data_IF_620760321795
#
_entry.id   IF_620760321795
#
_cell.length_a   1.000
_cell.length_b   1.000
_cell.length_c   1.000
_cell.angle_alpha   90.00
_cell.angle_beta   90.00
_cell.angle_gamma   90.00
#
_symmetry.space_group_name_H-M   'P 1'
#
loop_
_entity.id
_entity.type
_entity.pdbx_description
1 polymer ?
#
# COMPACT_ATOMS: atom_id res chain seq x y z
N UNK A 1 -27.39 25.80 37.51
CA UNK A 1 -26.22 26.48 37.01
C UNK A 1 -24.97 26.62 37.33
N UNK A 2 -24.00 25.88 36.94
CA UNK A 2 -22.42 26.13 37.89
C UNK A 2 -21.70 27.11 36.79
N UNK A 3 -22.02 28.13 37.64
CA UNK A 3 -20.73 29.48 37.27
C UNK A 3 -19.16 29.21 37.80
N UNK A 4 -18.76 28.61 37.29
CA UNK A 4 -17.27 28.50 37.30
C UNK A 4 -16.79 29.70 37.41
N UNK A 5 -16.17 30.31 38.01
CA UNK A 5 -15.48 31.58 38.17
C UNK A 5 -14.05 31.29 37.67
N UNK A 6 -13.64 31.17 36.77
CA UNK A 6 -12.47 30.82 36.05
C UNK A 6 -11.28 32.27 36.30
N UNK A 7 -10.13 31.73 37.01
CA UNK A 7 -8.98 32.78 36.99
C UNK A 7 -8.36 32.70 35.70
N UNK A 8 -8.37 34.17 35.10
CA UNK A 8 -7.74 34.54 34.12
C UNK A 8 -6.10 34.19 33.68
N UNK A 9 -5.20 34.13 35.33
CA UNK A 9 -3.76 33.51 35.00
C UNK A 9 -3.67 32.10 34.72
N UNK A 10 -4.32 31.22 35.02
CA UNK A 10 -4.05 29.28 35.26
C UNK A 10 -4.44 29.29 33.94
N UNK A 11 -6.17 30.15 33.54
CA UNK A 11 -6.40 29.58 32.14
C UNK A 11 -5.39 30.08 31.13
N UNK A 12 -4.62 31.10 31.09
CA UNK A 12 -3.56 31.52 30.07
C UNK A 12 -2.60 30.31 30.19
N UNK A 13 -1.98 30.14 31.08
CA UNK A 13 -1.23 29.01 30.95
C UNK A 13 -1.33 27.92 30.22
N UNK A 14 -3.09 27.40 30.18
CA UNK A 14 -3.64 26.22 29.92
C UNK A 14 -3.11 26.10 28.04
N UNK A 15 -3.69 27.53 28.13
CA UNK A 15 -4.16 27.77 26.36
C UNK A 15 -2.30 27.82 26.04
N UNK A 16 -1.50 28.24 25.96
CA UNK A 16 0.09 28.25 26.45
C UNK A 16 0.65 26.54 26.17
N UNK A 17 0.28 25.97 27.08
CA UNK A 17 0.57 24.64 26.83
C UNK A 17 -0.13 24.02 26.02
N UNK A 18 -1.38 24.02 25.36
CA UNK A 18 -2.18 23.46 24.43
C UNK A 18 -1.80 23.36 22.83
N UNK A 19 -1.26 25.18 22.71
CA UNK A 19 -0.40 26.14 21.74
C UNK A 19 0.80 25.15 21.58
N UNK A 20 1.69 24.92 22.58
CA UNK A 20 2.80 24.37 22.52
C UNK A 20 3.10 22.78 22.29
N UNK A 21 2.11 21.86 22.68
CA UNK A 21 1.49 21.19 22.42
C UNK A 21 1.27 20.49 20.84
N UNK A 22 0.29 21.20 20.54
CA UNK A 22 -0.42 21.47 18.76
C UNK A 22 0.62 21.68 17.73
N UNK A 23 1.61 22.56 18.65
CA UNK A 23 3.15 22.86 17.88
C UNK A 23 4.07 21.48 17.55
N UNK A 24 4.34 21.06 18.72
CA UNK A 24 5.29 19.93 19.15
C UNK A 24 4.45 18.12 17.87
N UNK A 25 3.25 18.13 18.22
CA UNK A 25 2.20 17.09 17.70
C UNK A 25 2.82 17.24 15.87
N UNK A 26 2.79 18.48 15.47
CA UNK A 26 2.53 19.23 14.12
C UNK A 26 3.86 19.55 13.46
N UNK A 27 5.31 19.39 14.24
CA UNK A 27 6.37 18.97 13.95
C UNK A 27 6.57 17.55 14.15
N UNK A 28 6.71 16.47 14.74
CA UNK A 28 6.22 15.47 15.16
C UNK A 28 5.98 14.58 14.21
N UNK A 29 4.85 15.07 13.62
CA UNK A 29 4.19 14.51 12.28
C UNK A 29 4.83 14.99 10.39
N UNK A 30 5.16 16.16 10.76
CA UNK A 30 6.08 16.53 10.23
C UNK A 30 7.25 15.72 9.55
N UNK A 31 8.28 15.27 10.86
CA UNK A 31 9.27 14.66 10.81
C UNK A 31 9.01 13.55 10.10
N UNK A 32 8.13 12.69 10.81
CA UNK A 32 7.64 11.38 10.81
C UNK A 32 7.16 11.41 9.21
N UNK A 33 6.61 12.29 8.70
CA UNK A 33 6.12 12.22 7.22
C UNK A 33 7.21 12.28 6.67
N UNK A 34 8.41 13.25 6.84
CA UNK A 34 9.45 12.93 5.90
C UNK A 34 10.18 11.94 5.89
N UNK A 35 10.02 11.31 6.86
CA UNK A 35 10.99 10.20 7.46
C UNK A 35 10.04 8.79 6.64
N UNK A 36 9.22 8.97 6.45
CA UNK A 36 8.43 7.98 5.46
C UNK A 36 8.33 8.03 4.31
N UNK A 37 8.76 9.57 3.62
CA UNK A 37 9.03 10.20 2.42
C UNK A 37 9.71 9.70 1.94
N UNK A 38 11.55 9.84 2.42
CA UNK A 38 12.43 9.29 2.40
C UNK A 38 12.56 7.32 2.17
N UNK A 39 11.80 6.79 3.18
CA UNK A 39 11.99 5.27 2.91
C UNK A 39 11.65 4.90 1.99
N UNK A 40 10.28 5.58 1.02
CA UNK A 40 9.65 5.60 0.10
C UNK A 40 10.23 6.58 -1.06
N UNK A 41 10.91 7.09 -1.04
CA UNK A 41 11.59 8.03 -2.08
C UNK A 41 11.90 7.51 -3.45
N UNK A 42 11.44 5.75 -3.74
CA UNK A 42 11.81 5.94 -4.89
C UNK A 42 10.45 5.32 -5.38
N UNK A 43 9.39 5.23 -4.71
CA UNK A 43 8.21 4.66 -5.18
C UNK A 43 7.48 6.34 -5.34
N UNK A 44 7.46 7.14 -4.39
CA UNK A 44 7.13 8.14 -4.44
C UNK A 44 7.68 9.32 -5.77
N UNK A 45 8.48 9.05 -6.06
CA UNK A 45 9.72 9.67 -7.31
C UNK A 45 9.00 9.15 -8.81
N UNK A 46 8.49 7.17 -9.11
CA UNK A 46 7.84 6.93 -10.03
C UNK A 46 6.14 7.17 -10.07
N UNK A 47 5.98 7.43 -8.72
CA UNK A 47 4.45 7.89 -8.61
C UNK A 47 4.44 9.04 -8.73
N UNK A 48 5.03 10.37 -8.75
CA UNK A 48 4.76 11.81 -8.24
C UNK A 48 5.13 11.93 -9.92
N UNK A 49 5.66 11.34 -11.04
CA UNK A 49 4.97 11.21 -12.36
C UNK A 49 4.47 11.27 -12.69
N UNK A 50 3.19 10.66 -12.13
CA UNK A 50 1.73 10.22 -12.55
C UNK A 50 1.10 11.38 -11.75
N UNK A 51 0.78 12.32 -10.80
CA UNK A 51 0.56 12.83 -10.24
C UNK A 51 -0.59 12.16 -9.14
N UNK A 52 -0.55 10.89 -8.65
CA UNK A 52 -1.52 10.11 -7.63
C UNK A 52 -0.82 9.95 -6.61
N UNK A 53 -0.84 10.59 -5.76
CA UNK A 53 -0.57 10.88 -4.45
C UNK A 53 -1.80 9.88 -3.22
N UNK A 54 -2.53 9.53 -3.74
CA UNK A 54 -3.56 8.80 -3.21
C UNK A 54 -3.18 6.82 -3.71
N UNK A 55 -2.21 6.73 -4.90
CA UNK A 55 -1.31 5.40 -4.94
C UNK A 55 -0.49 5.13 -4.29
N UNK A 56 0.36 6.58 -3.56
CA UNK A 56 1.31 6.72 -3.28
C UNK A 56 1.13 6.49 -1.25
N UNK A 57 0.23 6.90 -1.19
CA UNK A 57 -1.16 6.78 0.40
C UNK A 57 -1.46 5.12 0.40
N UNK A 58 -1.44 4.57 -0.94
CA UNK A 58 -2.17 3.21 -0.77
C UNK A 58 -0.79 2.42 -0.66
N UNK A 59 0.12 2.40 -1.02
CA UNK A 59 1.21 1.71 -1.22
C UNK A 59 1.58 1.48 0.13
N UNK A 60 1.73 2.83 0.60
CA UNK A 60 2.62 3.40 2.28
C UNK A 60 2.24 2.69 3.36
N UNK A 61 0.20 2.64 2.87
CA UNK A 61 -0.57 1.87 3.75
C UNK A 61 0.02 0.90 4.43
N UNK A 62 0.33 -0.02 3.21
CA UNK A 62 1.08 -1.42 3.75
C UNK A 62 2.02 -1.50 5.12
N UNK A 63 2.62 -0.62 5.57
CA UNK A 63 3.27 -0.68 6.84
C UNK A 63 2.69 -0.36 7.93
N UNK A 64 1.44 0.17 7.93
CA UNK A 64 1.04 0.83 9.64
C UNK A 64 0.72 -0.45 9.95
N UNK A 65 1.11 -1.22 10.88
CA UNK A 65 0.65 -2.24 11.90
C UNK A 65 -0.37 -1.75 12.66
N UNK A 66 -1.51 -1.88 12.18
CA UNK A 66 -3.02 -2.06 12.78
C UNK A 66 -3.55 -3.24 11.76
N UNK A 67 -4.59 -3.79 12.96
CA UNK A 67 -4.89 -5.22 12.69
C UNK A 67 -5.57 -4.93 11.10
N UNK A 68 -5.77 -3.90 10.51
CA UNK A 68 -6.33 -4.13 8.73
C UNK A 68 -5.82 -4.62 7.93
N UNK A 69 -4.11 -4.72 8.59
CA UNK A 69 -3.10 -5.11 7.62
C UNK A 69 -3.24 -7.03 7.25
N UNK A 70 -4.99 -7.45 7.71
CA UNK A 70 -4.91 -9.01 7.34
C UNK A 70 -5.95 -8.90 6.34
N UNK A 71 -6.24 -7.18 5.79
CA UNK A 71 -7.53 -7.61 4.21
C UNK A 71 -6.49 -7.60 3.42
N UNK A 72 -7.00 -7.95 2.39
CA UNK A 72 -6.83 -7.70 0.94
C UNK A 72 -7.56 -6.67 0.47
N UNK A 73 -7.10 -5.84 0.02
CA UNK A 73 -7.23 -4.31 -0.53
C UNK A 73 -7.44 -4.55 -2.35
N UNK A 74 -8.67 -4.00 -3.10
CA UNK A 74 -8.46 -3.41 -4.52
C UNK A 74 -8.54 -2.29 -4.32
N UNK A 75 -7.45 -1.75 -5.14
CA UNK A 75 -7.44 0.40 -5.28
C UNK A 75 -7.82 -0.18 -7.09
N UNK A 76 -8.62 0.75 -7.47
CA UNK A 76 -8.77 1.37 -8.51
C UNK A 76 -7.83 2.69 -8.88
N UNK A 77 -7.02 2.65 -10.00
CA UNK A 77 -6.28 3.43 -10.11
C UNK A 77 -6.68 4.77 -10.59
N UNK A 78 -8.22 4.33 -11.61
CA UNK A 78 -8.61 6.02 -11.96
C UNK A 78 -9.25 6.35 -11.06
N UNK A 79 -10.18 6.12 -10.30
CA UNK A 79 -10.74 6.67 -8.66
C UNK A 79 -9.84 7.28 -7.64
N UNK A 80 -8.83 6.51 -7.71
CA UNK A 80 -7.39 6.69 -7.09
C UNK A 80 -8.08 6.81 -5.49
N UNK A 81 -9.06 5.59 -5.35
CA UNK A 81 -9.35 5.20 -4.01
C UNK A 81 -9.58 3.30 -3.95
N UNK A 82 -9.23 2.98 -2.64
CA UNK A 82 -9.60 1.66 -2.34
C UNK A 82 -11.55 1.50 -2.67
N UNK A 83 -11.85 0.12 -3.74
CA UNK A 83 -13.18 0.16 -4.20
C UNK A 83 -13.69 -1.20 -2.99
N UNK A 84 -12.37 -2.11 -2.30
CA UNK A 84 -13.29 -3.47 -1.88
C UNK A 84 -11.97 -3.39 -0.77
N UNK A 85 -12.58 -4.10 0.28
CA UNK A 85 -11.55 -5.11 1.15
C UNK A 85 -12.46 -5.96 0.98
N UNK A 86 -11.54 -7.23 1.00
CA UNK A 86 -11.93 -8.71 1.45
C UNK A 86 -11.01 -9.33 2.11
N UNK A 87 -11.58 -10.43 3.32
CA UNK A 87 -10.74 -11.07 4.23
C UNK A 87 -9.46 -11.95 3.64
N UNK A 88 -8.31 -12.09 3.94
CA UNK A 88 -8.06 -12.76 3.88
C UNK A 88 -7.86 -14.28 3.78
N UNK A 89 -8.57 -15.18 2.81
CA UNK A 89 -8.29 -16.59 2.79
C UNK A 89 -6.83 -17.46 2.39
N UNK A 90 -7.48 -18.48 2.68
CA UNK A 90 -5.73 -19.28 2.32
C UNK A 90 -6.34 -20.01 0.86
N UNK A 91 -7.24 -19.78 0.33
CA UNK A 91 -7.34 -19.39 -1.27
C UNK A 91 -6.88 -18.53 -1.89
N UNK A 92 -7.04 -17.42 -1.50
CA UNK A 92 -6.34 -16.24 -2.09
C UNK A 92 -4.59 -15.93 -1.94
N UNK A 93 -4.36 -16.76 -0.84
CA UNK A 93 -2.70 -16.65 -0.39
C UNK A 93 -2.69 -17.82 -1.41
N UNK A 94 -2.88 -18.83 -1.31
CA UNK A 94 -2.37 -19.82 -2.39
C UNK A 94 -1.98 -18.92 -4.14
N UNK A 95 -3.10 -18.19 -3.91
CA UNK A 95 -3.17 -17.85 -5.40
C UNK A 95 -1.57 -16.87 -5.77
N UNK A 96 -1.90 -15.88 -4.85
CA UNK A 96 -0.59 -15.36 -4.56
C UNK A 96 0.79 -15.64 -4.61
N UNK A 97 1.09 -17.12 -4.01
CA UNK A 97 1.83 -18.32 -3.82
C UNK A 97 2.40 -18.33 -4.92
N UNK A 98 1.27 -18.98 -5.96
CA UNK A 98 1.08 -19.08 -7.32
C UNK A 98 2.04 -18.31 -8.24
N UNK A 99 1.43 -17.36 -8.10
CA UNK A 99 2.45 -15.97 -9.09
C UNK A 99 3.67 -15.76 -8.45
N UNK A 100 4.02 -15.67 -7.46
CA UNK A 100 5.35 -15.33 -6.76
C UNK A 100 5.94 -16.29 -7.26
N UNK A 101 5.84 -17.59 -7.26
CA UNK A 101 6.24 -19.04 -7.56
C UNK A 101 6.37 -19.03 -9.52
N UNK A 102 5.58 -18.54 -9.95
CA UNK A 102 5.28 -18.39 -11.47
C UNK A 102 6.17 -16.64 -12.08
N UNK A 103 6.90 -16.44 -11.39
CA UNK A 103 7.90 -15.30 -12.21
C UNK A 103 8.61 -15.71 -13.11
N UNK A 104 8.99 -15.26 -13.93
CA UNK A 104 9.37 -15.50 -15.19
C UNK A 104 10.75 -14.63 -15.50
N UNK A 105 10.58 -12.97 -14.86
CA UNK A 105 11.39 -11.93 -15.32
C UNK A 105 11.10 -10.74 -14.90
N UNK A 106 12.07 -9.51 -14.63
CA UNK A 106 11.73 -8.40 -14.42
C UNK A 106 10.32 -7.89 -15.97
N UNK A 107 9.65 -7.11 -15.24
CA UNK A 107 9.05 -6.28 -15.95
C UNK A 107 9.26 -4.62 -16.26
N UNK A 108 9.67 -4.42 -17.23
CA UNK A 108 10.98 -3.48 -17.69
C UNK A 108 9.93 -2.87 -18.78
N UNK A 109 9.31 -1.96 -17.74
CA UNK A 109 8.19 -0.51 -18.67
C UNK A 109 8.57 -0.02 -17.93
N UNK A 110 9.03 1.69 -19.14
CA UNK A 110 9.42 3.23 -18.58
C UNK A 110 8.26 3.68 -17.45
N UNK A 111 7.09 3.40 -18.17
CA UNK A 111 6.11 3.67 -16.69
C UNK A 111 5.58 2.23 -16.24
N UNK A 112 5.71 1.92 -15.08
CA UNK A 112 5.65 0.78 -14.10
C UNK A 112 4.43 0.77 -13.74
N UNK A 113 3.50 1.94 -13.38
CA UNK A 113 2.27 2.35 -13.10
C UNK A 113 1.39 2.35 -14.27
N UNK A 114 0.54 1.67 -14.05
CA UNK A 114 -0.71 1.68 -15.25
C UNK A 114 -1.79 3.00 -14.71
N UNK A 115 -2.18 3.46 -16.10
CA UNK A 115 -2.98 5.06 -15.86
C UNK A 115 -4.83 4.75 -15.68
N UNK A 116 -4.88 3.50 -15.98
CA UNK A 116 -6.15 2.83 -15.38
C UNK A 116 -6.45 1.50 -15.31
N UNK A 117 -6.95 0.66 -14.66
CA UNK A 117 -7.03 -0.37 -14.03
C UNK A 117 -7.12 -1.24 -12.14
N UNK A 118 -6.63 -1.75 -11.88
CA UNK A 118 -6.73 -2.01 -10.63
C UNK A 118 -5.73 -2.54 -10.03
N UNK A 119 -5.25 -2.32 -8.63
CA UNK A 119 -4.31 -3.19 -7.64
C UNK A 119 -4.85 -3.79 -6.68
N UNK A 120 -4.57 -5.31 -6.69
CA UNK A 120 -5.23 -5.86 -5.52
C UNK A 120 -3.86 -6.00 -4.61
N UNK A 121 -3.72 -5.52 -3.94
CA UNK A 121 -3.03 -5.60 -2.46
C UNK A 121 -3.23 -6.64 -1.55
N UNK A 122 -2.41 -7.87 -1.68
CA UNK A 122 -2.89 -9.23 -0.75
C UNK A 122 -1.55 -9.45 0.51
N UNK A 123 -1.70 -9.24 1.19
CA UNK A 123 -0.52 -9.56 2.86
C UNK A 123 -0.73 -11.12 2.61
N UNK A 124 0.24 -11.67 2.95
CA UNK A 124 0.68 -13.07 3.02
C UNK A 124 1.27 -13.72 4.27
N UNK A 125 0.19 -14.37 4.69
CA UNK A 125 0.38 -14.62 6.74
C UNK A 125 0.23 -15.88 6.69
N UNK A 126 1.45 -16.89 6.88
CA UNK A 126 2.58 -16.72 7.14
C UNK A 126 3.80 -15.56 5.70
N UNK A 127 4.60 -14.87 6.02
CA UNK A 127 5.37 -14.18 4.65
C UNK A 127 5.85 -15.78 4.18
N UNK A 128 6.02 -15.38 2.87
CA UNK A 128 6.63 -16.25 1.64
C UNK A 128 8.17 -16.22 1.07
N UNK A 129 8.60 -17.66 1.52
CA UNK A 129 9.89 -17.10 1.07
C UNK A 129 9.67 -17.74 -0.46
N UNK A 130 9.82 -16.53 -1.18
CA UNK A 130 10.73 -17.01 -2.55
C UNK A 130 11.81 -17.06 -2.94
N UNK A 131 12.43 -18.35 -3.70
CA UNK A 131 13.85 -18.57 -4.45
C UNK A 131 13.90 -19.11 -5.53
N UNK A 132 13.98 -17.83 -6.46
CA UNK A 132 14.05 -17.82 -7.69
C UNK A 132 15.18 -16.75 -8.67
N UNK A 133 15.76 -17.41 -9.94
CA UNK A 133 16.68 -16.02 -10.39
C UNK A 133 16.21 -14.76 -10.33
N UNK A 134 15.11 -14.65 -9.87
CA UNK A 134 14.17 -13.06 -10.31
C UNK A 134 14.46 -12.79 -9.04
N UNK A 135 14.11 -13.25 -7.95
CA UNK A 135 13.51 -12.98 -6.53
C UNK A 135 14.41 -13.77 -5.41
N UNK A 136 14.65 -13.30 -4.54
CA UNK A 136 15.40 -13.96 -3.65
C UNK A 136 15.26 -13.22 -2.49
N UNK A 137 13.82 -13.50 -2.02
CA UNK A 137 13.61 -12.86 -0.29
C UNK A 137 12.15 -13.19 0.23
N UNK A 138 12.23 -12.41 1.23
CA UNK A 138 11.52 -13.13 1.84
C UNK A 138 9.82 -12.14 1.55
N UNK A 139 8.49 -12.42 0.85
CA UNK A 139 7.32 -11.08 0.78
C UNK A 139 6.77 -11.33 1.68
N UNK A 140 5.99 -10.04 2.65
CA UNK A 140 5.25 -10.19 3.56
C UNK A 140 3.69 -10.01 2.95
N UNK A 141 3.99 -8.87 1.67
CA UNK A 141 3.19 -8.23 0.80
C UNK A 141 3.17 -8.52 -0.63
N UNK A 142 2.13 -9.08 -1.53
CA UNK A 142 2.13 -9.15 -2.91
C UNK A 142 1.53 -7.82 -3.48
N UNK A 143 1.45 -6.98 -4.29
CA UNK A 143 0.70 -6.31 -5.21
C UNK A 143 0.13 -7.15 -6.56
N UNK A 144 -0.92 -7.13 -6.72
CA UNK A 144 -0.91 -7.97 -8.34
C UNK A 144 -2.07 -6.59 -8.75
N UNK A 145 -1.09 -6.18 -10.14
CA UNK A 145 -1.74 -5.21 -10.86
C UNK A 145 -2.17 -5.88 -12.32
N UNK A 146 -3.87 -5.21 -12.38
CA UNK A 146 -3.98 -5.29 -13.65
C UNK A 146 -4.39 -4.33 -14.34
N UNK A 147 -3.62 -3.55 -15.28
CA UNK A 147 -3.79 -2.78 -16.20
C UNK A 147 -4.72 -2.77 -17.20
N UNK A 148 -5.88 -2.15 -17.76
CA UNK A 148 -6.61 -2.38 -18.58
C UNK A 148 -6.57 -2.98 -19.89
N UNK A 149 -5.33 -2.38 -20.69
CA UNK A 149 -5.03 -3.07 -21.87
C UNK A 149 -3.66 -3.83 -21.93
N UNK A 150 -3.35 -5.15 -20.83
CA UNK A 150 -2.16 -5.39 -20.98
C UNK A 150 -2.59 -6.52 -19.93
N UNK A 151 -1.20 -7.75 -19.56
CA UNK A 151 -1.30 -8.34 -18.50
C UNK A 151 -0.95 -8.44 -17.50
N UNK A 152 -1.57 -8.77 -16.50
CA UNK A 152 -1.30 -8.70 -15.00
C UNK A 152 0.05 -8.72 -15.15
N UNK A 153 0.72 -7.97 -13.92
CA UNK A 153 1.85 -8.56 -13.34
C UNK A 153 2.17 -8.23 -11.88
N UNK A 154 3.33 -8.12 -11.06
CA UNK A 154 3.22 -8.12 -9.88
C UNK A 154 4.54 -6.83 -9.47
N UNK A 155 3.97 -6.55 -8.78
CA UNK A 155 4.55 -5.69 -7.67
C UNK A 155 5.38 -5.89 -5.97
N UNK A 156 6.51 -6.49 -5.71
CA UNK A 156 6.78 -6.95 -4.44
C UNK A 156 7.69 -6.00 -4.17
N UNK A 157 7.93 -5.01 -2.89
CA UNK A 157 8.61 -4.35 -1.86
C UNK A 157 9.67 -5.19 -1.65
N UNK A 158 11.05 -4.89 -1.94
CA UNK A 158 12.24 -5.32 -0.79
C UNK A 158 12.45 -5.16 0.22
N UNK A 159 13.46 -5.13 0.98
CA UNK A 159 13.77 -5.17 2.55
C UNK A 159 13.40 -3.45 2.62
N UNK A 160 14.06 -2.87 1.73
CA UNK A 160 14.12 -1.23 1.64
C UNK A 160 12.93 -0.42 1.03
N UNK A 161 12.09 -1.29 1.05
CA UNK A 161 10.49 -0.84 0.23
C UNK A 161 10.51 -0.61 -0.95
N UNK A 162 11.66 -0.52 -1.98
CA UNK A 162 11.95 -0.66 -3.58
C UNK A 162 10.59 -1.70 -4.29
N UNK A 163 10.60 -1.04 -4.89
CA UNK A 163 9.38 -1.35 -5.81
C UNK A 163 9.97 -2.11 -7.06
N UNK A 164 9.80 -3.76 -6.67
CA UNK A 164 10.50 -4.51 -7.87
C UNK A 164 9.33 -5.26 -8.50
N UNK A 165 9.18 -5.07 -9.81
CA UNK A 165 7.98 -5.20 -10.84
C UNK A 165 8.31 -6.18 -11.72
N UNK A 166 7.40 -7.58 -11.93
CA UNK A 166 7.74 -8.94 -12.40
C UNK A 166 6.65 -9.55 -12.87
N UNK A 167 6.97 -9.78 -14.29
CA UNK A 167 6.32 -10.38 -15.49
C UNK A 167 5.76 -11.91 -14.32
N UNK A 168 4.93 -12.61 -14.28
CA UNK A 168 4.69 -13.83 -13.85
C UNK A 168 3.43 -15.24 -15.05
N UNK A 169 3.75 -16.38 -14.90
CA UNK A 169 2.59 -17.09 -15.25
C UNK A 169 1.66 -17.62 -14.63
N UNK A 170 0.80 -17.53 -15.12
CA UNK A 170 -0.73 -18.16 -14.53
C UNK A 170 -1.89 -17.75 -15.02
N UNK A 171 -3.18 -18.06 -14.47
CA UNK A 171 -4.53 -17.24 -14.72
C UNK A 171 -4.50 -16.60 -13.54
N UNK A 172 -5.24 -15.50 -13.41
CA UNK A 172 -5.71 -14.65 -12.53
C UNK A 172 -6.93 -14.73 -12.31
N UNK A 173 -8.08 -15.87 -12.88
CA UNK A 173 -9.47 -16.00 -12.81
C UNK A 173 -9.48 -15.87 -11.62
N UNK A 174 -9.19 -17.41 -11.07
CA UNK A 174 -9.36 -17.82 -9.54
C UNK A 174 -9.18 -16.87 -8.48
N UNK A 175 -7.98 -15.77 -8.51
CA UNK A 175 -7.96 -14.63 -8.20
C UNK A 175 -9.03 -13.99 -7.86
N UNK A 176 -9.72 -13.51 -8.93
CA UNK A 176 -10.49 -12.79 -8.92
C UNK A 176 -11.93 -12.74 -8.33
N UNK A 177 -12.21 -14.97 -8.65
CA UNK A 177 -13.36 -15.81 -8.35
C UNK A 177 -13.79 -15.00 -7.11
N UNK A 178 -12.06 -15.65 -5.76
CA UNK A 178 -12.56 -15.85 -4.69
C UNK A 178 -12.47 -14.49 -3.93
N UNK A 179 -11.81 -13.18 -5.02
CA UNK A 179 -12.14 -11.73 -4.71
C UNK A 179 -13.83 -11.60 -4.67
N UNK A 180 -14.41 -11.87 -5.50
CA UNK A 180 -15.90 -11.90 -5.90
C UNK A 180 -15.89 -10.30 -6.44
N UNK A 181 -14.78 -10.13 -7.59
CA UNK A 181 -14.21 -9.12 -8.46
C UNK A 181 -14.61 -9.45 -9.83
N UNK A 182 -15.55 -8.55 -10.26
CA UNK A 182 -15.61 -8.44 -11.73
C UNK A 182 -15.37 -7.27 -12.22
N UNK A 183 -13.86 -7.39 -12.85
CA UNK A 183 -13.51 -5.68 -13.40
C UNK A 183 -14.46 -5.05 -14.36
N UNK A 184 -14.42 -4.11 -14.27
CA UNK A 184 -15.61 -3.16 -15.55
C UNK A 184 -15.26 -3.01 -16.89
N UNK A 185 -15.31 -3.65 -17.39
CA UNK A 185 -14.85 -4.02 -19.27
C UNK A 185 -14.36 -2.49 -19.81
#
# INVERSE_FOLDING_TARGET
MFLVKINKKPLFFIIIVFLLGSIAFNIYNYIRTMELLKKYESLACSSFQLNQASLVGFLVSADMHVQEDEKVEIFDVKKGEIIKRVELSNDIQREAEKFLKGITGMYAKVKAFPEDGYIVKIPLNPSVIVKSQWLNNIVDKVFVIFPKEEAPYLLVLDEKERPLFYNFEGSTDMLLENLSFQPEN
#
